data_IF_984584953558
#
_entry.id   IF_984584953558
#
_cell.length_a   1.000
_cell.length_b   1.000
_cell.length_c   1.000
_cell.angle_alpha   90.00
_cell.angle_beta   90.00
_cell.angle_gamma   90.00
#
_symmetry.space_group_name_H-M   'P 1'
#
loop_
_entity.id
_entity.type
_entity.pdbx_description
1 polymer ?
#
# COMPACT_ATOMS: atom_id res chain seq x y z
N UNK A 1 76.78 22.58 2.53
CA UNK A 1 75.43 22.91 1.73
C UNK A 1 74.48 21.79 2.22
N UNK A 2 73.85 22.24 3.23
CA UNK A 2 71.99 22.03 3.05
C UNK A 2 71.77 22.86 4.15
N UNK A 3 71.00 23.55 3.76
CA UNK A 3 70.26 24.53 4.77
C UNK A 3 69.19 24.22 5.25
N UNK A 4 68.61 23.94 6.66
CA UNK A 4 67.56 23.59 6.95
C UNK A 4 66.54 24.55 6.65
N UNK A 5 65.24 24.42 5.58
CA UNK A 5 64.47 25.86 5.78
C UNK A 5 63.24 25.37 6.80
N UNK A 6 62.96 26.04 7.74
CA UNK A 6 62.19 26.01 8.79
C UNK A 6 60.76 25.75 7.81
N UNK A 7 59.89 24.84 8.05
CA UNK A 7 58.35 24.94 8.08
C UNK A 7 57.39 25.92 8.54
N UNK A 8 57.39 26.96 7.98
CA UNK A 8 56.51 27.50 8.26
C UNK A 8 55.26 26.72 9.31
N UNK A 9 54.23 26.97 10.25
CA UNK A 9 53.40 26.34 10.81
C UNK A 9 52.11 27.39 10.25
N UNK A 10 51.85 26.49 9.27
CA UNK A 10 50.29 27.33 8.70
C UNK A 10 49.07 27.32 9.39
N UNK A 11 48.66 28.78 9.94
CA UNK A 11 47.38 29.05 10.97
C UNK A 11 46.68 28.57 10.22
N UNK A 12 45.77 27.71 10.95
CA UNK A 12 44.28 27.35 10.67
C UNK A 12 43.50 28.40 9.98
N UNK A 13 42.82 28.56 8.76
CA UNK A 13 41.59 29.38 8.83
C UNK A 13 40.40 29.85 9.74
N UNK A 14 40.63 30.89 10.16
CA UNK A 14 38.97 30.72 11.16
C UNK A 14 37.82 30.13 10.98
N UNK A 15 37.36 29.83 9.64
CA UNK A 15 36.08 29.29 8.92
C UNK A 15 36.53 27.69 9.65
N UNK A 16 37.16 27.01 9.07
CA UNK A 16 37.72 25.29 9.88
C UNK A 16 38.05 25.39 11.21
N UNK A 17 38.17 26.01 12.34
CA UNK A 17 37.52 26.07 13.72
C UNK A 17 35.95 25.92 13.69
N UNK A 18 35.63 26.88 12.97
CA UNK A 18 33.95 27.26 12.81
C UNK A 18 33.16 25.57 13.16
N UNK A 19 33.72 25.21 11.86
CA UNK A 19 33.33 24.42 11.59
C UNK A 19 33.50 23.49 11.90
N UNK A 20 34.56 22.92 12.74
CA UNK A 20 34.75 21.79 13.83
C UNK A 20 34.15 21.88 15.09
N UNK A 21 33.96 22.90 15.55
CA UNK A 21 33.12 23.26 16.77
C UNK A 21 31.13 23.08 16.50
N UNK A 22 31.35 23.36 15.34
CA UNK A 22 29.66 22.90 14.53
C UNK A 22 29.53 21.33 14.66
N UNK A 23 30.18 21.01 14.08
CA UNK A 23 30.09 19.28 13.67
C UNK A 23 30.04 18.70 15.40
N UNK A 24 31.08 19.30 16.19
CA UNK A 24 31.19 18.33 17.78
C UNK A 24 29.68 18.79 18.53
N UNK A 25 29.06 20.20 18.37
CA UNK A 25 27.78 20.62 18.89
C UNK A 25 26.95 19.49 18.14
N UNK A 26 26.94 18.71 16.40
CA UNK A 26 25.79 18.36 16.05
C UNK A 26 26.08 16.56 16.60
N UNK A 27 27.74 16.38 16.96
CA UNK A 27 27.79 15.34 17.49
C UNK A 27 26.87 14.83 18.77
N UNK A 28 27.27 15.93 19.74
CA UNK A 28 26.63 16.12 20.93
C UNK A 28 25.73 16.49 20.95
N UNK A 29 24.60 16.57 19.43
CA UNK A 29 23.29 16.48 19.61
C UNK A 29 22.58 15.69 19.50
N UNK A 30 23.36 14.65 18.74
CA UNK A 30 22.83 13.32 18.00
C UNK A 30 23.16 12.53 19.61
N UNK A 31 24.19 12.40 20.20
CA UNK A 31 24.35 11.80 21.38
C UNK A 31 23.20 11.93 22.48
N UNK A 32 22.67 13.30 22.86
CA UNK A 32 21.59 13.68 23.64
C UNK A 32 20.26 13.75 22.96
N UNK A 33 20.39 13.22 22.00
CA UNK A 33 18.54 13.19 21.27
C UNK A 33 18.57 11.88 21.73
N UNK A 34 19.52 10.72 20.89
CA UNK A 34 19.54 9.73 21.45
C UNK A 34 19.42 9.32 22.69
N UNK A 35 20.06 10.03 23.81
CA UNK A 35 19.59 9.56 25.42
C UNK A 35 18.39 9.71 25.57
N UNK A 36 17.88 10.68 25.28
CA UNK A 36 16.43 11.27 25.68
C UNK A 36 15.62 10.70 24.76
N UNK A 37 15.49 9.72 23.78
CA UNK A 37 14.90 9.33 23.36
C UNK A 37 14.61 7.47 23.84
N UNK A 38 16.32 7.14 23.97
CA UNK A 38 15.72 6.13 24.96
C UNK A 38 15.23 6.08 26.22
N UNK A 39 15.44 7.34 27.19
CA UNK A 39 15.02 7.20 28.17
C UNK A 39 13.16 7.20 28.08
N UNK A 40 12.88 8.21 27.02
CA UNK A 40 11.46 7.96 26.77
C UNK A 40 10.66 6.80 26.61
N UNK A 41 11.35 5.96 25.65
CA UNK A 41 11.13 4.82 25.38
C UNK A 41 11.12 3.85 26.49
N UNK A 42 12.22 3.45 27.58
CA UNK A 42 12.10 3.32 28.90
C UNK A 42 11.11 3.25 29.66
N UNK A 43 10.53 4.80 29.62
CA UNK A 43 9.50 5.25 30.68
C UNK A 43 8.16 4.50 29.73
N UNK A 44 8.25 4.54 28.80
CA UNK A 44 6.54 4.26 28.42
C UNK A 44 6.47 2.40 28.52
N UNK A 45 8.02 1.96 27.99
CA UNK A 45 7.59 0.66 28.09
C UNK A 45 7.57 0.38 29.82
N UNK A 46 8.22 0.80 31.03
CA UNK A 46 7.71 0.60 32.55
C UNK A 46 6.27 1.40 32.68
N UNK A 47 5.33 1.93 31.91
CA UNK A 47 4.27 2.14 31.98
C UNK A 47 3.55 1.11 31.31
N UNK A 48 3.54 0.62 30.53
CA UNK A 48 2.94 -0.57 29.22
C UNK A 48 3.04 -1.89 30.67
N UNK A 49 4.29 -2.27 31.43
CA UNK A 49 4.39 -3.03 32.66
C UNK A 49 3.66 -2.55 33.75
N UNK A 50 3.70 -1.71 33.95
CA UNK A 50 2.76 -1.33 35.27
C UNK A 50 1.15 -0.92 35.11
N UNK A 51 0.70 -0.60 34.27
CA UNK A 51 -0.70 -1.40 33.39
C UNK A 51 -1.11 -2.73 33.11
N UNK A 52 -0.13 -3.40 32.72
CA UNK A 52 -0.41 -4.89 32.57
C UNK A 52 0.05 -5.57 33.86
N UNK A 53 0.86 -4.91 34.85
CA UNK A 53 0.41 -5.42 36.06
C UNK A 53 -1.11 -5.12 36.96
N UNK A 54 -0.99 -3.93 36.99
CA UNK A 54 -2.61 -3.68 37.14
C UNK A 54 -3.56 -4.27 36.82
N UNK A 55 -3.77 -4.79 35.63
CA UNK A 55 -4.78 -5.43 35.06
C UNK A 55 -4.33 -6.67 35.36
N UNK A 56 -3.66 -7.38 35.67
CA UNK A 56 -3.00 -8.84 35.91
C UNK A 56 -3.27 -9.17 37.36
N UNK A 57 -3.62 -7.97 38.63
CA UNK A 57 -4.12 -8.07 39.77
C UNK A 57 -5.17 -8.07 39.96
N UNK A 58 -6.11 -7.59 38.39
CA UNK A 58 -7.52 -7.38 39.16
C UNK A 58 -8.55 -7.97 38.18
N UNK A 59 -8.13 -8.37 36.88
CA UNK A 59 -8.35 -9.53 36.34
C UNK A 59 -8.55 -11.38 36.63
N UNK A 60 -9.60 -11.25 37.17
CA UNK A 60 -9.86 -13.03 36.88
C UNK A 60 -9.10 -14.27 35.55
N UNK A 61 -8.65 -15.13 35.68
CA UNK A 61 -8.42 -15.84 34.92
C UNK A 61 -9.59 -15.89 33.61
N UNK A 62 -11.07 -15.85 34.28
CA UNK A 62 -11.93 -15.93 33.24
C UNK A 62 -12.39 -14.58 32.64
N UNK A 63 -11.95 -13.51 33.09
CA UNK A 63 -12.16 -12.67 32.91
C UNK A 63 -11.15 -12.27 31.50
N UNK A 64 -9.75 -13.05 31.41
CA UNK A 64 -8.66 -12.11 30.51
C UNK A 64 -9.15 -14.18 29.31
N UNK A 65 -10.08 -14.68 29.61
CA UNK A 65 -10.85 -15.86 28.63
C UNK A 65 -11.77 -14.73 27.56
N UNK A 66 -12.80 -14.59 28.53
CA UNK A 66 -13.72 -13.53 28.04
C UNK A 66 -13.52 -12.05 27.43
N UNK A 67 -12.53 -11.41 27.70
CA UNK A 67 -12.14 -10.24 27.13
C UNK A 67 -11.28 -11.22 25.40
N UNK A 68 -10.14 -11.83 25.70
CA UNK A 68 -9.95 -12.56 24.17
C UNK A 68 -10.89 -13.23 23.32
N UNK A 69 -11.90 -13.81 23.97
CA UNK A 69 -12.85 -13.87 23.04
C UNK A 69 -13.53 -12.75 22.15
N UNK A 70 -14.04 -11.63 22.83
CA UNK A 70 -14.38 -10.54 22.97
C UNK A 70 -13.66 -9.96 21.32
N UNK A 71 -12.54 -9.96 22.42
CA UNK A 71 -11.29 -9.02 21.46
C UNK A 71 -11.29 -9.87 19.98
N UNK A 72 -10.93 -11.29 19.64
CA UNK A 72 -11.64 -12.26 18.13
C UNK A 72 -12.73 -11.55 17.62
N UNK A 73 -13.86 -11.63 18.30
CA UNK A 73 -14.82 -11.51 17.71
C UNK A 73 -15.23 -10.02 17.55
N UNK A 74 -14.36 -9.16 18.37
CA UNK A 74 -14.24 -7.62 17.54
C UNK A 74 -13.82 -7.83 15.90
N UNK A 75 -12.85 -8.49 16.32
CA UNK A 75 -11.70 -8.55 14.52
C UNK A 75 -12.60 -8.78 13.46
N UNK A 76 -12.87 -10.00 14.18
CA UNK A 76 -13.81 -10.70 13.13
C UNK A 76 -14.77 -9.83 12.55
N UNK A 77 -15.95 -9.01 13.17
CA UNK A 77 -16.76 -8.10 12.70
C UNK A 77 -16.45 -7.15 11.79
N UNK A 78 -15.48 -6.52 12.56
CA UNK A 78 -14.23 -5.04 11.84
C UNK A 78 -13.89 -5.84 10.35
N UNK A 79 -13.12 -7.12 10.54
CA UNK A 79 -12.92 -7.58 8.67
C UNK A 79 -14.29 -8.16 8.18
N UNK A 80 -15.57 -8.54 8.73
CA UNK A 80 -16.46 -8.51 7.46
C UNK A 80 -16.86 -7.34 7.46
N UNK A 81 -17.36 -6.48 8.30
CA UNK A 81 -17.88 -4.81 7.87
C UNK A 81 -17.07 -4.05 7.11
N UNK A 82 -15.71 -4.28 7.03
CA UNK A 82 -15.00 -4.03 5.79
C UNK A 82 -15.12 -4.53 4.10
N UNK A 83 -14.85 -5.85 4.11
CA UNK A 83 -15.61 -6.80 2.84
C UNK A 83 -16.72 -5.96 2.78
N UNK A 84 -17.87 -6.08 4.11
CA UNK A 84 -19.62 -5.66 3.51
C UNK A 84 -19.23 -4.02 2.79
N UNK A 85 -18.52 -3.11 3.59
CA UNK A 85 -18.41 -1.56 2.66
C UNK A 85 -17.85 -1.58 0.78
N UNK A 86 -17.27 -2.62 0.90
CA UNK A 86 -16.61 -2.88 -0.18
C UNK A 86 -16.96 -3.71 -1.19
N UNK A 87 -17.79 -4.70 -1.00
CA UNK A 87 -19.12 -5.77 -1.63
C UNK A 87 -19.71 -4.56 -2.41
N UNK A 88 -20.32 -3.85 -2.20
CA UNK A 88 -21.18 -3.03 -3.05
C UNK A 88 -20.69 -2.77 -4.44
N UNK A 89 -19.41 -2.01 -4.35
CA UNK A 89 -18.18 -1.06 -4.85
C UNK A 89 -18.11 -2.29 -6.46
N UNK A 90 -17.66 -3.53 -5.63
CA UNK A 90 -17.45 -5.03 -6.44
C UNK A 90 -18.94 -5.63 -7.34
N UNK A 91 -19.78 -5.36 -6.92
CA UNK A 91 -20.65 -6.11 -7.26
C UNK A 91 -21.60 -5.41 -8.46
N UNK A 92 -21.66 -3.57 -8.50
CA UNK A 92 -22.28 -2.78 -9.17
C UNK A 92 -21.29 -2.98 -10.37
N UNK A 93 -19.68 -3.02 -10.29
CA UNK A 93 -18.78 -3.09 -11.49
C UNK A 93 -19.15 -4.53 -11.75
N UNK A 94 -19.12 -5.66 -11.71
CA UNK A 94 -19.53 -6.63 -12.11
C UNK A 94 -20.66 -6.88 -12.76
N UNK A 95 -22.29 -5.99 -12.37
CA UNK A 95 -23.34 -5.56 -12.73
C UNK A 95 -22.74 -5.09 -14.42
N UNK A 96 -21.80 -4.39 -14.22
CA UNK A 96 -21.77 -2.98 -15.58
C UNK A 96 -20.84 -4.08 -16.58
N UNK A 97 -19.94 -5.19 -16.09
CA UNK A 97 -19.45 -5.92 -16.88
C UNK A 97 -19.99 -7.28 -17.44
N UNK A 98 -20.81 -7.42 -16.58
CA UNK A 98 -22.03 -8.67 -17.29
C UNK A 98 -22.68 -7.81 -18.53
N UNK A 99 -23.75 -6.76 -18.24
CA UNK A 99 -24.16 -6.36 -19.04
C UNK A 99 -23.41 -5.81 -20.51
N UNK A 100 -22.58 -5.13 -20.52
CA UNK A 100 -21.54 -4.69 -21.49
C UNK A 100 -20.77 -5.69 -22.15
N UNK A 101 -20.47 -7.50 -21.26
CA UNK A 101 -19.26 -8.17 -22.01
C UNK A 101 -20.36 -8.86 -23.45
N UNK A 102 -20.06 -9.23 -24.60
CA UNK A 102 -20.13 -10.24 -25.45
C UNK A 102 -20.62 -11.39 -24.71
N UNK A 103 -21.31 -12.08 -25.27
CA UNK A 103 -21.81 -13.48 -24.87
C UNK A 103 -20.54 -14.30 -25.20
N UNK A 104 -19.72 -14.59 -26.20
CA UNK A 104 -18.68 -15.12 -26.85
C UNK A 104 -17.23 -14.89 -25.90
N UNK A 105 -17.46 -13.65 -25.02
CA UNK A 105 -15.94 -13.79 -24.41
C UNK A 105 -16.28 -13.65 -22.93
N UNK A 106 -15.23 -14.84 -22.72
CA UNK A 106 -15.20 -15.02 -21.44
C UNK A 106 -14.06 -14.39 -20.39
N UNK A 107 -14.63 -14.23 -19.30
CA UNK A 107 -13.52 -13.14 -18.02
C UNK A 107 -13.41 -14.33 -17.31
N UNK A 108 -12.29 -14.63 -17.22
CA UNK A 108 -10.93 -14.95 -16.32
C UNK A 108 -10.73 -14.59 -15.04
N UNK A 109 -10.49 -13.48 -15.34
CA UNK A 109 -9.70 -12.74 -13.98
C UNK A 109 -10.82 -11.21 -14.01
N UNK A 110 -10.65 -10.90 -12.35
CA UNK A 110 -10.66 -9.34 -12.35
C UNK A 110 -9.90 -8.74 -11.14
N UNK A 111 -9.49 -7.75 -11.60
CA UNK A 111 -8.91 -6.80 -10.32
C UNK A 111 -9.10 -6.22 -10.33
N UNK A 112 -9.77 -5.10 -9.46
CA UNK A 112 -10.54 -4.10 -9.72
C UNK A 112 -9.79 -3.25 -7.92
N UNK A 113 -9.53 -2.06 -8.54
CA UNK A 113 -8.63 -0.99 -7.49
C UNK A 113 -9.45 0.22 -8.04
N UNK A 114 -10.60 0.40 -6.57
CA UNK A 114 -11.53 1.70 -6.39
C UNK A 114 -10.63 3.05 -6.29
N UNK A 115 -9.77 2.66 -5.83
CA UNK A 115 -8.91 4.00 -5.02
C UNK A 115 -8.34 4.81 -6.60
N UNK A 116 -7.74 3.67 -7.54
CA UNK A 116 -7.21 4.40 -8.78
C UNK A 116 -8.01 4.47 -9.79
N UNK A 117 -9.52 3.88 -9.77
CA UNK A 117 -11.01 4.32 -10.89
C UNK A 117 -10.29 3.19 -11.53
N UNK A 118 -9.75 2.23 -11.81
CA UNK A 118 -8.68 1.31 -12.56
C UNK A 118 -9.34 -0.24 -11.94
N UNK A 119 -9.64 -0.65 -13.13
CA UNK A 119 -9.63 -2.58 -12.96
C UNK A 119 -8.48 -3.26 -14.39
N UNK A 120 -8.27 -4.53 -13.97
CA UNK A 120 -7.69 -5.26 -14.69
C UNK A 120 -8.18 -6.17 -14.97
N UNK A 121 -8.75 -6.61 -16.31
CA UNK A 121 -9.83 -7.99 -16.64
C UNK A 121 -8.65 -8.28 -17.58
N UNK A 122 -8.85 -9.98 -17.28
CA UNK A 122 -8.19 -11.34 -18.00
C UNK A 122 -9.28 -11.67 -18.84
N UNK A 123 -9.17 -12.12 -19.66
CA UNK A 123 -10.08 -13.24 -20.41
C UNK A 123 -10.01 -14.25 -21.74
N UNK A 124 -10.88 -14.67 -22.44
CA UNK A 124 -10.63 -15.36 -23.58
C UNK A 124 -11.53 -14.81 -24.78
N UNK A 125 -11.44 -14.68 -26.23
CA UNK A 125 -12.11 -14.76 -27.14
C UNK A 125 -12.37 -15.47 -27.65
N UNK A 126 -13.44 -15.66 -29.26
CA UNK A 126 -12.99 -16.55 -30.08
C UNK A 126 -12.15 -16.28 -31.26
N UNK A 127 -12.18 -14.41 -31.52
CA UNK A 127 -11.38 -14.39 -31.95
C UNK A 127 -10.73 -12.85 -32.03
N UNK A 128 -9.41 -12.19 -32.48
CA UNK A 128 -9.04 -11.20 -32.58
C UNK A 128 -10.55 -10.08 -32.37
N UNK A 129 -11.47 -10.04 -33.58
CA UNK A 129 -12.25 -9.40 -34.27
C UNK A 129 -13.49 -9.32 -33.29
N UNK A 130 -13.78 -10.63 -32.12
CA UNK A 130 -14.68 -10.34 -31.29
C UNK A 130 -14.17 -9.56 -30.60
N UNK A 131 -12.64 -9.80 -29.75
CA UNK A 131 -11.91 -8.89 -29.10
C UNK A 131 -12.17 -7.47 -28.84
N UNK A 132 -12.02 -6.97 -30.90
CA UNK A 132 -12.01 -5.56 -30.80
C UNK A 132 -13.55 -5.00 -31.32
N UNK A 133 -14.35 -5.79 -31.28
CA UNK A 133 -15.69 -5.59 -30.74
C UNK A 133 -15.70 -5.22 -29.39
N UNK A 134 -15.67 -6.39 -28.45
CA UNK A 134 -15.41 -5.94 -27.33
C UNK A 134 -14.95 -4.46 -26.40
N UNK A 135 -13.91 -4.49 -26.85
CA UNK A 135 -13.12 -3.07 -26.44
C UNK A 135 -14.11 -1.91 -27.04
N UNK A 136 -14.01 -1.92 -28.25
CA UNK A 136 -15.39 -0.77 -28.48
C UNK A 136 -16.43 -0.87 -28.02
N UNK A 137 -17.20 -1.53 -27.66
CA UNK A 137 -18.56 -2.02 -26.99
C UNK A 137 -18.23 -1.07 -25.64
N UNK A 138 -16.85 -1.41 -24.49
CA UNK A 138 -16.58 -1.05 -24.06
C UNK A 138 -16.38 0.94 -23.68
N UNK A 139 -15.37 0.96 -25.02
CA UNK A 139 -14.75 2.46 -24.88
C UNK A 139 -16.21 3.49 -24.88
N UNK A 140 -17.42 2.95 -25.84
CA UNK A 140 -18.26 3.29 -26.07
C UNK A 140 -19.22 3.89 -25.09
N UNK A 141 -18.92 3.29 -23.61
CA UNK A 141 -19.69 3.45 -22.29
C UNK A 141 -19.28 5.01 -21.71
N UNK A 142 -20.26 5.91 -21.41
CA UNK A 142 -20.17 7.09 -21.02
C UNK A 142 -19.23 7.06 -19.50
N UNK A 143 -19.22 5.92 -19.09
CA UNK A 143 -18.52 5.43 -17.77
C UNK A 143 -16.99 4.90 -17.56
N UNK A 144 -17.17 4.42 -18.99
CA UNK A 144 -15.48 4.13 -19.37
C UNK A 144 -14.76 5.07 -20.14
N UNK A 145 -13.69 5.50 -19.16
CA UNK A 145 -12.59 6.65 -19.46
C UNK A 145 -11.54 6.05 -20.57
N UNK A 146 -10.83 5.04 -20.75
CA UNK A 146 -9.93 4.52 -21.32
C UNK A 146 -9.91 2.42 -21.06
N UNK A 147 -9.92 1.62 -22.34
CA UNK A 147 -9.27 0.75 -22.86
C UNK A 147 -8.10 0.25 -23.21
N UNK A 148 -6.93 0.28 -22.38
CA UNK A 148 -5.62 -0.26 -22.53
C UNK A 148 -5.72 -1.87 -22.78
N UNK A 149 -4.78 -2.33 -23.83
CA UNK A 149 -4.57 -3.60 -24.07
C UNK A 149 -3.85 -3.82 -23.99
N UNK A 150 -3.07 -4.45 -22.44
CA UNK A 150 -1.94 -4.63 -21.98
C UNK A 150 -1.01 -6.11 -22.60
N UNK A 151 -1.68 -7.24 -22.55
CA UNK A 151 -1.72 -8.60 -23.44
C UNK A 151 -2.44 -9.53 -24.17
N UNK A 152 -1.78 -9.83 -25.22
CA UNK A 152 -2.61 -10.36 -26.05
C UNK A 152 -1.51 -11.56 -26.72
N UNK A 153 -2.36 -12.79 -26.30
CA UNK A 153 -1.94 -14.02 -26.86
C UNK A 153 -2.63 -14.99 -27.52
N UNK A 154 -2.28 -16.15 -28.05
CA UNK A 154 -2.93 -17.16 -29.12
C UNK A 154 -3.16 -18.11 -27.82
N UNK A 155 -4.24 -18.34 -27.66
CA UNK A 155 -4.24 -19.44 -26.52
C UNK A 155 -4.29 -21.47 -27.31
N UNK A 156 -4.43 -22.24 -26.63
CA UNK A 156 -4.11 -23.55 -27.09
C UNK A 156 -4.96 -24.25 -28.14
N UNK A 157 -5.75 -24.03 -28.05
CA UNK A 157 -7.50 -24.04 -28.87
C UNK A 157 -7.25 -23.11 -29.91
N UNK A 158 -6.59 -22.47 -29.91
CA UNK A 158 -6.59 -21.23 -31.12
C UNK A 158 -7.28 -19.78 -30.81
N UNK A 159 -8.01 -20.17 -29.34
CA UNK A 159 -8.50 -19.05 -28.71
C UNK A 159 -7.90 -17.52 -28.68
N UNK A 160 -8.11 -16.41 -28.45
CA UNK A 160 -7.54 -15.56 -28.18
C UNK A 160 -7.68 -15.01 -26.49
N UNK A 161 -6.61 -15.09 -25.96
CA UNK A 161 -6.48 -14.95 -24.53
C UNK A 161 -5.84 -12.91 -24.31
N UNK A 162 -6.51 -12.66 -23.46
CA UNK A 162 -6.20 -10.99 -23.42
C UNK A 162 -6.10 -10.76 -21.98
N UNK A 163 -5.57 -9.72 -21.68
CA UNK A 163 -5.36 -9.17 -20.70
C UNK A 163 -5.74 -7.19 -21.16
N UNK A 164 -6.43 -6.89 -20.36
CA UNK A 164 -6.68 -4.96 -20.46
C UNK A 164 -6.76 -4.71 -18.92
N UNK A 165 -6.26 -3.46 -19.20
CA UNK A 165 -6.61 -2.24 -18.09
C UNK A 165 -7.84 -1.44 -18.50
N UNK A 166 -8.68 -1.14 -17.57
CA UNK A 166 -10.02 -0.25 -18.05
C UNK A 166 -10.18 0.94 -17.20
N UNK A 167 -10.15 1.68 -17.17
CA UNK A 167 -10.20 3.15 -16.36
C UNK A 167 -11.52 3.79 -16.43
N UNK A 168 -12.46 3.68 -15.82
CA UNK A 168 -13.51 4.21 -15.30
C UNK A 168 -14.04 5.56 -14.89
N UNK A 169 -15.13 5.76 -14.54
CA UNK A 169 -15.37 6.57 -13.80
C UNK A 169 -15.84 6.36 -12.28
N UNK A 170 -15.40 6.78 -11.06
CA UNK A 170 -16.14 6.40 -9.89
C UNK A 170 -17.77 6.06 -9.60
N UNK A 171 -18.41 6.51 -10.13
CA UNK A 171 -19.95 6.70 -10.92
C UNK A 171 -20.00 5.37 -11.20
N UNK A 172 -19.44 4.43 -11.79
CA UNK A 172 -20.20 3.02 -11.62
C UNK A 172 -19.52 2.17 -10.21
N UNK A 173 -19.07 2.87 -9.24
CA UNK A 173 -19.32 1.88 -8.05
C UNK A 173 -20.09 2.45 -7.12
N UNK A 174 -21.51 3.42 -7.55
CA UNK A 174 -21.85 3.93 -6.43
C UNK A 174 -23.53 2.77 -6.31
#
# INVERSE_FOLDING_TARGET
>A
MVGIIPKTVKKTPQWQNFVAYFCYALLIGLVLGYALLFYLEGKAISSLQNLEEKITQVATPEDRVAESMILATKKRINDFSTLLQDHKKSSNFLSFLEVNTLPKVWLTKLELNPAEAKALVSGQAPDFKTLGQQILILQGQEQVQSVDLTNLSIGKKGETVFSFDLYFNPQILQ
#
